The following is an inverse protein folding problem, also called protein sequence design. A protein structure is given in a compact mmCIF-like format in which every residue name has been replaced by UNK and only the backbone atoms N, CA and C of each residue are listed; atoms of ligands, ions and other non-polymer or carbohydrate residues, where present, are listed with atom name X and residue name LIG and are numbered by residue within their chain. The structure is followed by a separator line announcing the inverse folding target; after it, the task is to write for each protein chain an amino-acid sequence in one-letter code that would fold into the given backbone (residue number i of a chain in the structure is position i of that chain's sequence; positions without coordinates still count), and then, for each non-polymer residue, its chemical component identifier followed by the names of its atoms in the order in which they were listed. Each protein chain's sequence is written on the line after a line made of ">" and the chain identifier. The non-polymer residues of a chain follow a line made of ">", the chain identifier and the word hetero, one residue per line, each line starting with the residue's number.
data_IF_706496047040
#
_entry.id   IF_706496047040
#
_cell.length_a   1.000
_cell.length_b   1.000
_cell.length_c   1.000
_cell.angle_alpha   90.00
_cell.angle_beta   90.00
_cell.angle_gamma   90.00
#
_symmetry.space_group_name_H-M   'P 1'
#
loop_
_entity.id
_entity.type
_entity.pdbx_description
1 polymer ?
#
# COMPACT_ATOMS: atom_id res chain seq x y z
N UNK A 1 -51.34 13.96 -11.95
CA UNK A 1 -50.85 14.62 -12.54
C UNK A 1 -49.62 14.34 -11.88
N UNK A 2 -48.85 13.57 -11.98
CA UNK A 2 -47.50 13.95 -11.35
C UNK A 2 -45.68 14.20 -12.12
N UNK A 3 -45.46 15.05 -11.92
CA UNK A 3 -44.30 15.77 -13.00
C UNK A 3 -43.00 15.19 -12.76
N UNK A 4 -42.58 14.58 -13.86
CA UNK A 4 -41.46 13.86 -14.42
C UNK A 4 -40.22 15.40 -13.76
N UNK A 5 -39.63 15.92 -12.72
CA UNK A 5 -38.54 16.56 -12.62
C UNK A 5 -37.30 15.70 -13.09
N UNK A 6 -36.96 15.76 -14.47
CA UNK A 6 -35.35 15.26 -14.41
C UNK A 6 -34.28 15.99 -14.15
N UNK A 7 -33.58 15.59 -13.36
CA UNK A 7 -32.21 16.12 -12.33
C UNK A 7 -31.69 15.39 -13.50
N UNK A 8 -30.55 16.45 -14.41
CA UNK A 8 -29.62 16.16 -15.51
C UNK A 8 -28.26 16.73 -14.70
N UNK A 9 -27.98 15.67 -13.44
CA UNK A 9 -26.39 16.08 -12.49
C UNK A 9 -25.31 15.48 -13.68
N UNK A 10 -24.91 16.53 -14.24
CA UNK A 10 -23.72 16.56 -14.65
C UNK A 10 -22.29 15.91 -13.58
N UNK A 11 -22.66 14.72 -13.42
CA UNK A 11 -21.31 13.96 -12.67
C UNK A 11 -20.40 13.86 -13.26
N UNK A 12 -19.45 14.81 -14.32
CA UNK A 12 -18.05 14.61 -14.38
C UNK A 12 -17.21 14.58 -13.35
N UNK A 13 -16.77 13.23 -12.45
CA UNK A 13 -16.05 12.93 -12.03
C UNK A 13 -15.49 11.63 -11.71
N UNK A 14 -14.57 11.21 -12.48
CA UNK A 14 -14.11 9.98 -13.02
C UNK A 14 -13.79 9.88 -11.36
N UNK A 15 -14.57 8.99 -10.31
CA UNK A 15 -14.00 8.43 -9.16
C UNK A 15 -15.02 7.64 -8.62
N UNK A 16 -15.11 6.31 -9.03
CA UNK A 16 -15.73 4.85 -9.08
C UNK A 16 -15.06 4.73 -7.69
N UNK A 17 -15.71 4.59 -6.54
CA UNK A 17 -16.08 3.97 -5.31
C UNK A 17 -16.60 4.39 -3.82
N UNK A 18 -17.49 4.47 -3.90
CA UNK A 18 -18.24 4.52 -2.17
C UNK A 18 -17.36 5.17 -1.07
N UNK A 19 -17.63 5.96 -0.34
CA UNK A 19 -17.77 6.50 1.43
C UNK A 19 -18.47 6.28 1.87
N UNK A 20 -18.01 5.19 2.96
CA UNK A 20 -18.84 5.00 4.16
C UNK A 20 -18.15 3.81 4.96
N UNK A 21 -17.33 4.93 5.22
CA UNK A 21 -16.44 4.09 6.66
C UNK A 21 -14.64 3.68 6.53
N UNK A 22 -13.74 4.97 7.13
CA UNK A 22 -12.86 4.71 7.67
C UNK A 22 -11.55 4.63 6.39
N UNK A 23 -11.08 3.97 5.23
CA UNK A 23 -10.63 3.97 5.18
C UNK A 23 -9.44 4.50 4.03
N UNK A 24 -8.59 5.39 4.77
CA UNK A 24 -7.53 6.29 4.22
C UNK A 24 -7.17 5.90 2.31
N UNK A 25 -8.26 6.12 1.53
CA UNK A 25 -8.43 5.88 0.01
C UNK A 25 -6.95 5.59 -0.82
N UNK A 26 -6.89 4.27 -1.47
CA UNK A 26 -5.95 3.84 -1.59
C UNK A 26 -4.49 4.37 -2.33
N UNK A 27 -3.72 4.10 -1.32
CA UNK A 27 -2.45 5.16 -1.58
C UNK A 27 -1.95 4.60 -2.94
N UNK A 28 -1.41 6.04 -3.38
CA UNK A 28 -0.87 5.78 -5.10
C UNK A 28 0.54 4.96 -4.99
N UNK A 29 0.89 4.47 -6.11
CA UNK A 29 2.27 3.64 -5.61
C UNK A 29 3.12 5.00 -6.08
N UNK A 30 4.38 4.73 -6.43
CA UNK A 30 4.86 5.76 -6.87
C UNK A 30 5.07 5.90 -7.85
N UNK A 31 5.68 6.79 -8.73
CA UNK A 31 5.51 7.35 -10.11
C UNK A 31 6.37 5.74 -11.11
N UNK A 32 5.75 4.49 -11.71
CA UNK A 32 6.28 3.88 -12.67
C UNK A 32 6.49 2.65 -11.56
N UNK A 33 6.28 2.66 -10.42
CA UNK A 33 6.01 1.23 -9.61
C UNK A 33 4.41 0.92 -9.83
N UNK A 34 4.66 -0.68 -10.28
CA UNK A 34 3.43 -1.84 -10.37
C UNK A 34 3.87 -2.24 -8.95
N UNK A 35 2.33 -3.41 -8.15
CA UNK A 35 1.90 -4.26 -7.57
C UNK A 35 3.03 -5.19 -7.34
N UNK A 36 3.40 -5.73 -8.97
CA UNK A 36 4.30 -6.81 -9.57
C UNK A 36 5.87 -6.11 -9.00
N UNK A 37 6.05 -5.07 -8.82
CA UNK A 37 7.58 -4.46 -8.79
C UNK A 37 7.84 -4.49 -7.28
N UNK A 38 7.14 -3.88 -6.51
CA UNK A 38 6.74 -3.81 -4.95
C UNK A 38 7.02 -5.09 -4.72
N UNK A 39 6.02 -6.22 -5.11
CA UNK A 39 6.53 -7.50 -4.77
C UNK A 39 7.75 -8.27 -4.61
N UNK A 40 8.39 -7.89 -5.82
CA UNK A 40 9.72 -8.32 -6.57
C UNK A 40 10.65 -8.01 -5.63
N UNK A 41 10.25 -6.51 -5.08
CA UNK A 41 11.49 -5.99 -4.27
C UNK A 41 11.16 -6.39 -3.06
N UNK A 42 9.98 -6.55 -2.16
CA UNK A 42 10.14 -7.58 -0.99
C UNK A 42 10.33 -8.88 -1.13
N UNK A 43 10.32 -9.25 -2.42
CA UNK A 43 10.84 -10.91 -2.41
C UNK A 43 12.49 -10.54 -2.41
N UNK A 44 13.00 -10.25 -2.97
CA UNK A 44 14.58 -9.61 -3.10
C UNK A 44 14.99 -9.53 -1.53
N UNK A 45 14.08 -9.40 -0.88
CA UNK A 45 14.66 -8.79 0.67
C UNK A 45 14.23 -10.11 1.72
N UNK A 46 13.25 -10.49 1.46
CA UNK A 46 12.93 -11.81 2.11
C UNK A 46 14.19 -12.96 1.45
N UNK A 47 14.29 -12.91 0.77
CA UNK A 47 15.23 -13.74 0.00
C UNK A 47 16.93 -13.83 0.32
N UNK A 48 16.98 -12.19 1.14
CA UNK A 48 18.31 -11.64 1.95
C UNK A 48 17.70 -12.29 3.30
N UNK A 49 16.66 -13.43 4.00
CA UNK A 49 16.76 -13.13 5.06
C UNK A 49 16.22 -11.76 5.93
N UNK A 50 15.60 -10.73 5.42
CA UNK A 50 14.90 -9.67 6.41
C UNK A 50 14.28 -10.45 7.45
N UNK A 51 13.20 -11.09 6.77
CA UNK A 51 12.33 -11.63 8.00
C UNK A 51 12.79 -11.81 9.46
N UNK A 52 14.26 -12.74 9.48
CA UNK A 52 14.61 -12.87 10.95
C UNK A 52 14.59 -11.46 11.84
N UNK A 53 15.67 -10.32 11.02
CA UNK A 53 15.78 -9.24 11.05
C UNK A 53 14.88 -8.40 11.49
N UNK A 54 13.90 -8.51 11.07
CA UNK A 54 12.53 -7.47 11.35
C UNK A 54 11.74 -8.65 12.66
N UNK A 55 12.11 -10.08 12.96
CA UNK A 55 11.49 -10.18 14.06
C UNK A 55 12.69 -9.98 15.18
N UNK A 56 13.88 -10.10 14.98
CA UNK A 56 14.83 -9.28 16.17
C UNK A 56 14.47 -8.06 16.47
N UNK A 57 14.33 -7.05 15.02
CA UNK A 57 13.76 -5.51 15.70
C UNK A 57 12.94 -5.58 16.29
N UNK A 58 11.91 -6.90 16.43
CA UNK A 58 10.23 -6.52 16.73
C UNK A 58 10.46 -7.07 18.31
N UNK A 59 11.34 -8.35 18.92
CA UNK A 59 12.31 -8.06 19.90
C UNK A 59 12.74 -7.37 20.59
N UNK A 60 13.21 -6.44 19.90
CA UNK A 60 13.91 -5.08 21.00
C UNK A 60 15.51 -5.36 20.72
N UNK A 61 15.69 -6.58 19.59
CA UNK A 61 17.49 -6.72 19.56
C UNK A 61 17.78 -5.62 19.00
N UNK A 62 19.53 -5.23 19.12
CA UNK A 62 19.70 -3.67 18.24
C UNK A 62 20.00 -5.11 16.90
N UNK A 63 19.66 -4.14 15.73
CA UNK A 63 20.32 -4.52 14.46
C UNK A 63 21.82 -4.00 14.30
N UNK A 64 22.37 -3.85 12.98
CA UNK A 64 23.46 -3.02 12.96
C UNK A 64 22.83 -2.27 11.69
N UNK A 65 23.23 -0.97 11.48
CA UNK A 65 22.45 -0.13 10.73
C UNK A 65 22.20 -0.42 9.15
N UNK A 66 22.79 -1.63 8.45
CA UNK A 66 22.28 -2.33 7.24
C UNK A 66 21.47 -2.90 7.49
N UNK A 67 21.84 -3.65 8.74
CA UNK A 67 20.39 -5.05 8.57
C UNK A 67 18.51 -3.79 9.09
N UNK A 68 19.08 -2.75 9.57
CA UNK A 68 18.03 -1.81 10.12
C UNK A 68 17.63 -1.39 9.01
N UNK A 69 18.09 -0.53 8.08
CA UNK A 69 18.35 -0.19 6.83
C UNK A 69 17.20 -1.14 5.65
N UNK A 70 17.66 -2.31 5.97
CA UNK A 70 17.07 -3.22 5.24
C UNK A 70 15.62 -3.81 5.60
N UNK A 71 15.59 -4.03 7.01
CA UNK A 71 13.87 -3.60 7.68
C UNK A 71 13.31 -2.41 7.32
N UNK A 72 13.33 -1.73 7.41
CA UNK A 72 13.29 -0.11 7.13
C UNK A 72 12.37 -0.34 5.84
N UNK A 73 13.43 -0.83 5.13
CA UNK A 73 12.81 -0.67 3.25
C UNK A 73 12.15 -1.96 3.08
N UNK A 74 11.63 -2.82 3.72
CA UNK A 74 10.77 -3.25 3.95
C UNK A 74 10.03 -3.28 4.25
N UNK A 75 9.18 -2.88 5.37
CA UNK A 75 8.66 -2.02 6.17
C UNK A 75 7.75 -1.11 4.86
N UNK A 76 8.64 -0.55 4.30
CA UNK A 76 7.93 0.88 3.44
C UNK A 76 7.53 0.00 2.26
N UNK A 77 8.34 -1.09 1.52
CA UNK A 77 7.04 -1.46 0.53
C UNK A 77 6.35 -2.39 1.27
N UNK A 78 6.42 -2.92 2.11
CA UNK A 78 4.87 -3.85 2.69
C UNK A 78 3.82 -2.51 3.16
N UNK A 79 4.23 -1.34 4.06
CA UNK A 79 3.39 -0.09 3.76
C UNK A 79 2.57 -0.03 2.28
N UNK A 80 3.35 0.05 1.05
CA UNK A 80 2.93 0.59 -0.20
C UNK A 80 1.93 -0.21 -0.43
N UNK A 81 2.73 -1.92 -0.49
CA UNK A 81 1.72 -3.00 -1.35
C UNK A 81 0.52 -3.07 -0.56
N UNK A 82 -0.06 -2.93 0.89
CA UNK A 82 -0.78 -2.88 1.76
C UNK A 82 -2.39 -1.75 1.40
N UNK A 83 -1.24 -0.20 1.54
CA UNK A 83 -2.02 0.57 1.20
C UNK A 83 -2.43 1.07 -0.82
N UNK A 84 -1.90 0.62 -1.41
CA UNK A 84 -2.25 0.67 -3.03
C UNK A 84 -2.91 -0.47 -3.17
N UNK A 85 -3.53 -1.50 -2.48
CA UNK A 85 -4.41 -2.56 -2.08
C UNK A 85 -4.00 -4.10 -3.17
N UNK A 86 -2.44 -3.87 -3.62
CA UNK A 86 -1.99 -4.89 -4.33
C UNK A 86 -2.09 -6.23 -3.77
N UNK A 87 -3.02 -6.63 -3.01
CA UNK A 87 -3.14 -7.94 -2.13
C UNK A 87 -4.29 -8.71 -2.43
N UNK A 88 -5.37 -7.76 -3.31
CA UNK A 88 -6.69 -8.05 -3.52
C UNK A 88 -6.72 -8.71 -4.68
#
# INVERSE_FOLDING_TARGET
>A
MFAVGAVAVLAAGCGSGGSTGGDPGARQLPQGSSCQTVRQEMDKLLARGVQSRVEAAQAGKKLSPQHQAEVDQFNRLLAQYLGARCHQ
#
